data_IF_570590135168
#
_entry.id   IF_570590135168
#
_cell.length_a   1.000
_cell.length_b   1.000
_cell.length_c   1.000
_cell.angle_alpha   90.00
_cell.angle_beta   90.00
_cell.angle_gamma   90.00
#
_symmetry.space_group_name_H-M   'P 1'
#
loop_
_entity.id
_entity.type
_entity.pdbx_description
1 polymer ?
#
# COMPACT_ATOMS: atom_id res chain seq x y z
N UNK A 1 -2.16 -9.48 -15.23
CA UNK A 1 -0.85 -9.88 -14.44
C UNK A 1 0.28 -10.32 -15.37
N UNK A 2 1.95 -9.79 -14.93
CA UNK A 2 2.72 -10.58 -15.47
C UNK A 2 3.32 -11.56 -14.42
N UNK A 3 4.12 -12.69 -15.02
CA UNK A 3 5.25 -13.06 -13.66
C UNK A 3 6.77 -12.90 -15.22
N UNK A 4 6.67 -12.41 -15.89
CA UNK A 4 7.52 -12.02 -16.32
C UNK A 4 8.65 -10.44 -16.35
N UNK A 5 9.98 -10.46 -15.61
CA UNK A 5 10.61 -9.57 -15.60
C UNK A 5 10.98 -8.88 -16.56
N UNK A 6 10.80 -8.96 -17.51
CA UNK A 6 11.10 -8.08 -19.06
C UNK A 6 9.82 -7.45 -19.25
N UNK A 7 8.46 -7.68 -18.80
CA UNK A 7 7.41 -7.16 -19.52
C UNK A 7 7.38 -5.66 -18.06
N UNK A 8 7.98 -5.79 -17.24
CA UNK A 8 8.29 -4.29 -16.05
C UNK A 8 8.63 -3.77 -16.72
N UNK A 9 10.08 -3.49 -17.32
CA UNK A 9 11.03 -2.45 -18.59
C UNK A 9 10.17 -2.27 -19.16
N UNK A 10 8.84 -2.42 -19.78
CA UNK A 10 8.55 -1.96 -20.42
C UNK A 10 6.70 -1.44 -19.74
N UNK A 11 6.63 -1.38 -18.71
CA UNK A 11 5.35 -0.59 -18.17
C UNK A 11 5.25 0.89 -17.79
N UNK A 12 4.60 1.22 -18.46
CA UNK A 12 4.20 2.35 -17.91
C UNK A 12 3.40 3.00 -16.60
N UNK A 13 2.64 2.25 -16.21
CA UNK A 13 2.54 2.04 -14.78
C UNK A 13 2.44 0.55 -14.12
N UNK A 14 2.87 0.71 -12.45
CA UNK A 14 2.96 -0.87 -12.11
C UNK A 14 1.81 -0.65 -11.10
N UNK A 15 1.24 -1.61 -10.72
CA UNK A 15 0.38 -1.90 -9.24
C UNK A 15 1.48 -3.33 -8.48
N UNK A 16 1.40 -3.38 -7.68
CA UNK A 16 2.52 -4.04 -6.93
C UNK A 16 0.96 -4.76 -5.53
N UNK A 17 0.37 -5.73 -5.95
CA UNK A 17 -0.49 -6.11 -5.41
C UNK A 17 0.24 -7.09 -4.21
N UNK A 18 -0.80 -7.77 -3.01
CA UNK A 18 -0.24 -8.39 -2.42
C UNK A 18 -0.95 -8.94 -1.45
N UNK A 19 -1.25 -9.66 -1.22
CA UNK A 19 -1.95 -10.96 0.36
C UNK A 19 -1.00 -12.00 0.86
N UNK A 20 -1.06 -12.25 1.91
CA UNK A 20 -0.35 -13.40 2.72
C UNK A 20 1.09 -12.53 3.52
N UNK A 21 1.67 -13.22 3.98
CA UNK A 21 2.96 -13.12 4.86
C UNK A 21 4.15 -11.76 3.83
N UNK A 22 4.64 -10.99 4.65
CA UNK A 22 5.54 -9.98 4.26
C UNK A 22 6.97 -10.93 3.78
N UNK A 23 7.60 -12.04 4.58
CA UNK A 23 9.13 -12.16 4.10
C UNK A 23 8.90 -13.04 3.25
N UNK A 24 7.53 -14.13 3.38
CA UNK A 24 7.46 -14.54 1.54
C UNK A 24 7.22 -13.91 -0.03
N UNK A 25 6.71 -13.02 0.43
CA UNK A 25 6.68 -12.00 -0.35
C UNK A 25 8.04 -11.43 -0.74
N UNK A 26 8.88 -10.61 0.01
CA UNK A 26 10.43 -10.13 -0.08
C UNK A 26 11.19 -11.48 -0.77
N UNK A 27 10.95 -12.08 -0.19
CA UNK A 27 11.63 -13.29 -0.63
C UNK A 27 10.98 -13.92 -1.96
N UNK A 28 10.43 -13.69 -2.43
CA UNK A 28 9.48 -14.37 -3.46
C UNK A 28 10.06 -13.40 -4.51
N UNK A 29 10.31 -11.94 -4.34
CA UNK A 29 10.24 -10.48 -5.59
C UNK A 29 11.85 -10.83 -5.76
N UNK A 30 12.90 -11.44 -4.67
CA UNK A 30 14.16 -11.33 -5.22
C UNK A 30 14.37 -13.06 -5.75
N UNK A 31 13.82 -13.77 -5.21
CA UNK A 31 13.91 -14.85 -5.96
C UNK A 31 13.55 -15.42 -7.60
N UNK A 32 12.47 -14.53 -8.04
CA UNK A 32 11.80 -14.60 -9.16
C UNK A 32 12.68 -13.53 -10.32
N UNK A 33 13.79 -12.99 -9.35
CA UNK A 33 14.54 -11.73 -9.94
C UNK A 33 13.41 -10.14 -10.45
N UNK A 34 12.62 -10.27 -9.91
CA UNK A 34 11.73 -8.66 -9.93
C UNK A 34 12.34 -7.64 -9.28
N UNK A 35 13.16 -7.54 -8.23
CA UNK A 35 13.63 -6.17 -7.53
C UNK A 35 14.37 -5.10 -8.51
N UNK A 36 15.36 -5.63 -9.28
CA UNK A 36 16.18 -4.98 -10.27
C UNK A 36 14.98 -4.49 -11.04
N UNK A 37 14.34 -4.83 -12.26
CA UNK A 37 13.70 -4.58 -12.83
C UNK A 37 12.65 -3.58 -12.55
N UNK A 38 12.04 -3.81 -11.20
CA UNK A 38 11.34 -2.71 -10.34
C UNK A 38 11.97 -1.47 -10.11
N UNK A 39 13.04 -1.58 -9.62
CA UNK A 39 14.09 -0.71 -9.39
C UNK A 39 14.46 0.54 -10.44
N UNK A 40 14.41 -0.07 -11.61
CA UNK A 40 15.01 0.43 -12.72
C UNK A 40 13.62 1.27 -12.94
N UNK A 41 12.47 0.74 -12.81
CA UNK A 41 11.33 1.27 -13.46
C UNK A 41 11.23 2.64 -12.87
N UNK A 42 11.40 2.38 -11.35
CA UNK A 42 11.16 2.78 -10.09
C UNK A 42 11.62 4.39 -10.39
N UNK A 43 12.90 4.18 -9.82
CA UNK A 43 13.89 5.37 -9.93
C UNK A 43 14.73 6.33 -10.74
N UNK A 44 14.90 4.95 -11.91
CA UNK A 44 15.22 5.80 -13.47
C UNK A 44 14.28 6.24 -14.26
N UNK A 45 13.35 5.31 -14.30
CA UNK A 45 12.48 5.89 -15.40
C UNK A 45 11.40 6.39 -14.95
N UNK A 46 10.97 6.33 -13.62
CA UNK A 46 9.95 6.81 -12.66
C UNK A 46 8.62 6.30 -13.11
N UNK A 47 8.65 5.56 -13.29
CA UNK A 47 7.37 4.79 -14.05
C UNK A 47 5.99 5.01 -12.06
N UNK A 48 5.43 5.34 -12.21
CA UNK A 48 4.29 5.60 -10.91
C UNK A 48 3.82 4.40 -10.69
N UNK A 49 4.01 4.01 -9.09
CA UNK A 49 4.14 2.54 -8.78
C UNK A 49 3.21 2.59 -7.56
N UNK A 50 2.30 1.83 -7.37
CA UNK A 50 0.90 1.91 -6.64
C UNK A 50 1.28 0.48 -5.99
N UNK A 51 1.43 0.49 -4.25
CA UNK A 51 1.29 -0.34 -3.58
C UNK A 51 0.09 -0.83 -2.93
N UNK A 52 -0.70 -2.00 -3.14
CA UNK A 52 -2.47 -2.32 -2.26
C UNK A 52 -2.14 -3.59 -1.04
N UNK A 53 -2.42 -3.09 -0.07
CA UNK A 53 -2.17 -3.48 1.27
C UNK A 53 -0.68 -3.95 1.70
N UNK A 54 -0.67 -5.18 1.55
CA UNK A 54 0.63 -5.68 1.17
C UNK A 54 1.96 -5.48 1.16
N UNK A 55 1.24 -4.96 -0.77
CA UNK A 55 2.14 -3.95 -1.65
C UNK A 55 2.75 -3.01 -0.79
N UNK A 56 1.66 -2.33 -0.40
CA UNK A 56 2.10 -0.68 0.39
C UNK A 56 3.38 -1.02 1.79
N UNK A 57 3.00 -2.40 2.24
CA UNK A 57 4.21 -2.55 3.16
C UNK A 57 5.76 -3.01 2.41
N UNK A 58 5.58 -3.83 1.19
CA UNK A 58 7.09 -4.50 0.98
C UNK A 58 7.56 -2.92 0.54
N UNK A 59 6.68 -1.85 0.14
CA UNK A 59 7.53 -0.55 -0.24
C UNK A 59 8.47 0.10 0.75
N UNK A 60 7.86 -0.26 1.72
CA UNK A 60 8.49 0.54 3.24
C UNK A 60 9.53 -0.27 3.78
N UNK A 61 10.44 -0.31 4.69
CA UNK A 61 11.82 -0.47 4.89
C UNK A 61 11.83 -2.10 5.34
N UNK A 62 10.69 -2.66 6.09
CA UNK A 62 10.21 -3.62 6.72
C UNK A 62 9.01 -4.14 7.81
N UNK A 63 8.76 -4.97 8.11
CA UNK A 63 7.82 -5.19 9.04
C UNK A 63 7.91 -6.34 10.19
N UNK A 64 7.17 -6.05 11.29
CA UNK A 64 6.47 -6.91 12.42
C UNK A 64 6.09 -8.03 12.20
N UNK A 65 5.82 -8.11 10.77
CA UNK A 65 4.85 -9.48 10.65
C UNK A 65 6.26 -10.55 10.87
N UNK A 66 7.69 -10.52 9.85
CA UNK A 66 8.39 -11.30 9.86
C UNK A 66 9.50 -11.65 10.86
N UNK A 67 10.14 -12.20 10.49
CA UNK A 67 11.48 -12.50 11.13
C UNK A 67 12.97 -11.28 10.78
N UNK A 68 12.40 -10.01 10.08
CA UNK A 68 13.30 -8.83 9.95
C UNK A 68 14.23 -9.01 8.58
N UNK A 69 12.95 -9.62 7.65
CA UNK A 69 13.43 -9.54 6.11
C UNK A 69 12.96 -7.86 5.28
N UNK A 70 14.01 -7.62 4.65
CA UNK A 70 13.70 -6.44 4.67
C UNK A 70 13.13 -6.21 3.19
N UNK A 71 12.52 -5.07 3.59
CA UNK A 71 11.66 -4.73 2.17
C UNK A 71 11.92 -4.05 1.28
N UNK A 72 11.71 -2.96 0.25
CA UNK A 72 12.09 -2.23 -1.02
C UNK A 72 13.08 -1.02 -0.38
N UNK A 73 12.37 -0.56 0.59
CA UNK A 73 13.17 0.72 1.50
C UNK A 73 12.47 1.98 0.72
N UNK A 74 11.69 1.88 0.01
CA UNK A 74 11.52 2.90 -1.12
C UNK A 74 10.50 4.13 -0.72
N UNK A 75 9.87 3.75 0.59
CA UNK A 75 9.41 4.95 1.15
C UNK A 75 9.60 4.61 2.88
N UNK A 76 9.83 6.26 3.50
CA UNK A 76 10.03 5.39 4.59
C UNK A 76 9.15 5.76 5.76
N UNK A 77 8.71 3.98 6.49
CA UNK A 77 7.44 3.63 6.89
C UNK A 77 7.87 2.21 6.74
N UNK A 78 8.03 2.09 8.30
CA UNK A 78 7.89 0.76 8.70
C UNK A 78 6.56 0.14 9.36
N UNK A 79 6.12 -1.34 9.04
CA UNK A 79 4.98 -1.49 9.17
C UNK A 79 5.19 -2.15 10.63
N UNK A 80 4.13 -1.50 11.54
CA UNK A 80 3.64 -2.67 12.60
C UNK A 80 2.48 -3.22 13.08
N UNK A 81 2.45 -3.84 14.14
CA UNK A 81 1.06 -5.28 14.23
C UNK A 81 0.15 -4.44 15.08
N UNK A 82 -1.11 -4.47 14.71
CA UNK A 82 -1.73 -3.65 15.35
C UNK A 82 -2.62 -4.21 16.81
N UNK A 83 -1.53 -3.55 17.99
CA UNK A 83 -2.12 -4.49 19.52
C UNK A 83 -3.00 -4.10 19.77
N UNK A 84 -2.99 -2.80 19.75
CA UNK A 84 -3.85 -2.06 20.53
C UNK A 84 -5.37 -2.90 20.26
N UNK A 85 -6.13 -3.15 19.40
CA UNK A 85 -7.11 -3.66 19.18
C UNK A 85 -7.78 -4.61 19.79
N UNK A 86 -7.04 -5.56 20.07
CA UNK A 86 -7.28 -6.42 21.72
C UNK A 86 -7.94 -5.66 22.73
N UNK A 87 -7.15 -4.72 23.65
CA UNK A 87 -6.85 -3.86 24.44
C UNK A 87 -8.68 -3.11 24.65
N UNK A 88 -8.99 -3.25 23.61
CA UNK A 88 -10.35 -1.77 23.08
C UNK A 88 -11.44 -3.12 22.80
N UNK A 89 -11.09 -4.08 23.03
CA UNK A 89 -12.66 -5.19 22.73
C UNK A 89 -13.17 -5.31 20.55
N UNK A 90 -11.58 -4.87 19.80
CA UNK A 90 -11.51 -5.18 18.82
C UNK A 90 -11.30 -6.02 18.19
N UNK A 91 -11.82 -6.29 17.09
CA UNK A 91 -11.62 -7.80 16.62
C UNK A 91 -9.64 -7.62 15.54
N UNK A 92 -8.61 -8.52 15.91
CA UNK A 92 -7.52 -8.60 14.43
C UNK A 92 -7.61 -9.45 13.92
N UNK A 93 -7.48 -9.71 12.77
CA UNK A 93 -7.36 -8.64 11.65
C UNK A 93 -8.49 -7.68 11.72
N UNK A 94 -8.19 -6.37 11.64
CA UNK A 94 -9.12 -4.91 11.01
C UNK A 94 -9.36 -5.55 9.95
N UNK A 95 -10.95 -5.86 9.73
CA UNK A 95 -11.81 -6.91 8.23
C UNK A 95 -13.02 -5.43 8.42
N UNK A 96 -13.40 -5.69 7.20
CA UNK A 96 -15.09 -4.17 6.85
C UNK A 96 -14.74 -3.07 6.24
N UNK A 97 -15.83 -2.25 6.35
CA UNK A 97 -15.81 -1.04 5.76
C UNK A 97 -15.33 0.26 6.88
N UNK A 98 -14.25 0.85 6.83
CA UNK A 98 -13.99 2.13 7.52
C UNK A 98 -14.02 3.55 6.82
N UNK A 99 -13.82 4.58 7.39
CA UNK A 99 -14.38 5.43 6.24
C UNK A 99 -12.55 6.04 6.59
N UNK A 100 -12.10 6.66 5.57
CA UNK A 100 -10.68 7.31 5.01
C UNK A 100 -10.59 8.94 5.11
N UNK A 101 -9.94 9.91 5.31
CA UNK A 101 -9.78 10.88 5.86
C UNK A 101 -8.69 11.28 4.80
N UNK A 102 -8.74 11.57 3.61
CA UNK A 102 -7.82 11.65 2.59
C UNK A 102 -7.07 13.49 2.86
N UNK A 103 -5.86 13.45 2.78
CA UNK A 103 -4.94 14.94 2.52
C UNK A 103 -5.78 15.35 1.37
N UNK A 104 -6.13 16.83 1.20
CA UNK A 104 -6.88 17.54 0.56
C UNK A 104 -5.73 17.98 -0.87
N UNK A 105 -5.67 17.49 -2.14
CA UNK A 105 -5.50 17.91 -3.67
C UNK A 105 -3.98 16.24 -3.54
N UNK A 106 -4.84 15.34 -3.13
CA UNK A 106 -3.82 13.94 -2.90
C UNK A 106 -4.35 13.42 -4.37
N UNK A 107 -3.55 13.25 -5.11
CA UNK A 107 -4.39 12.58 -6.98
C UNK A 107 -4.79 11.59 -6.59
N UNK A 108 -4.63 10.41 -6.16
CA UNK A 108 -5.48 9.01 -5.50
C UNK A 108 -6.69 8.97 -5.32
N UNK A 109 -7.21 10.72 -4.69
CA UNK A 109 -8.56 10.85 -4.04
C UNK A 109 -8.87 11.60 -4.80
N UNK A 110 -9.18 12.36 -5.81
CA UNK A 110 -9.44 13.02 -6.69
C UNK A 110 -11.19 12.87 -6.78
N UNK A 111 -11.75 13.74 -6.72
CA UNK A 111 -13.15 13.81 -6.68
C UNK A 111 -14.10 12.82 -6.32
N UNK A 112 -13.34 12.39 -4.90
CA UNK A 112 -13.56 11.80 -3.82
C UNK A 112 -14.54 12.21 -2.68
N UNK A 113 -15.57 11.91 -2.17
CA UNK A 113 -15.70 12.64 -0.49
C UNK A 113 -14.95 12.87 0.02
N UNK A 114 -15.04 13.42 0.76
CA UNK A 114 -14.59 13.94 2.20
C UNK A 114 -13.97 12.69 3.18
N UNK A 115 -15.06 11.69 3.16
CA UNK A 115 -14.70 10.72 3.95
C UNK A 115 -14.94 9.29 3.15
N UNK A 116 -14.69 9.01 1.97
CA UNK A 116 -14.78 7.79 1.42
C UNK A 116 -14.52 6.45 2.64
N UNK A 117 -15.71 5.50 1.83
CA UNK A 117 -15.34 4.29 2.66
C UNK A 117 -14.51 2.77 1.70
N UNK A 118 -13.36 2.47 2.63
CA UNK A 118 -12.66 1.81 1.90
C UNK A 118 -13.20 0.06 2.47
N UNK A 119 -12.67 -0.64 2.03
CA UNK A 119 -12.65 -2.29 2.45
C UNK A 119 -11.34 -2.70 3.03
N UNK A 120 -10.83 -3.08 4.13
CA UNK A 120 -9.81 -3.37 4.86
C UNK A 120 -10.05 -4.76 4.99
N UNK A 121 -8.60 -5.09 5.16
CA UNK A 121 -8.36 -6.88 5.94
C UNK A 121 -6.85 -6.65 5.77
N UNK A 122 -6.38 -5.94 7.68
CA UNK A 122 -5.58 -6.15 7.58
C UNK A 122 -5.07 -6.37 9.07
N UNK A 123 -3.67 -6.90 9.88
CA UNK A 123 -3.25 -7.11 10.89
C UNK A 123 -1.99 -5.93 11.28
N UNK A 124 -1.38 -5.64 10.24
CA UNK A 124 -0.34 -4.66 10.14
C UNK A 124 -0.58 -3.65 9.52
N UNK A 125 -0.08 -2.44 10.25
CA UNK A 125 -0.26 -0.91 9.47
C UNK A 125 1.34 -0.10 9.30
N UNK A 126 1.31 0.88 9.08
CA UNK A 126 2.21 1.71 8.51
C UNK A 126 1.79 2.95 10.00
N UNK A 127 2.48 3.73 9.94
CA UNK A 127 1.93 4.79 11.45
C UNK A 127 1.78 6.10 10.58
N UNK A 128 1.44 6.81 10.93
CA UNK A 128 1.03 8.08 10.11
C UNK A 128 2.68 9.04 10.55
N UNK A 129 3.21 9.52 9.25
CA UNK A 129 4.42 10.17 8.80
C UNK A 129 4.21 11.51 7.71
N UNK A 130 5.10 12.00 7.45
CA UNK A 130 5.34 12.93 6.45
C UNK A 130 4.85 12.16 4.90
N UNK A 131 4.51 11.23 4.92
CA UNK A 131 4.02 10.64 3.47
C UNK A 131 2.67 10.34 3.34
N UNK A 132 2.16 10.40 4.69
CA UNK A 132 0.47 9.81 5.10
C UNK A 132 -0.02 10.77 4.13
N UNK A 133 -0.96 10.52 3.06
CA UNK A 133 -2.16 11.08 2.35
C UNK A 133 -3.41 10.93 2.89
N UNK A 134 -3.78 9.56 3.09
CA UNK A 134 -5.01 9.64 4.25
C UNK A 134 -4.78 8.97 5.67
N UNK A 135 -5.87 8.61 6.33
CA UNK A 135 -5.63 8.58 7.34
C UNK A 135 -6.88 7.49 7.94
N UNK A 136 -6.69 6.52 8.71
CA UNK A 136 -8.22 6.10 8.84
C UNK A 136 -7.86 5.32 10.66
N UNK A 137 -8.93 5.40 11.33
CA UNK A 137 -9.50 5.45 12.42
C UNK A 137 -9.61 4.66 12.71
N UNK A 138 -9.06 3.69 13.81
CA UNK A 138 -9.33 2.47 14.03
C UNK A 138 -8.91 2.12 15.54
N UNK A 139 -9.49 2.65 16.40
CA UNK A 139 -9.16 3.28 17.36
C UNK A 139 -7.68 3.81 17.78
N UNK A 140 -6.56 3.70 16.92
CA UNK A 140 -5.38 4.53 16.80
C UNK A 140 -5.30 4.77 15.41
N UNK A 141 -5.24 6.08 14.94
CA UNK A 141 -5.09 6.44 13.18
C UNK A 141 -3.78 5.56 13.21
N UNK A 142 -3.94 5.05 11.41
CA UNK A 142 -2.98 4.93 10.71
C UNK A 142 -2.76 5.24 9.55
N UNK A 143 -1.86 5.51 8.61
CA UNK A 143 -1.58 5.77 7.68
C UNK A 143 -2.50 4.82 6.39
N UNK A 144 -3.79 5.09 5.90
CA UNK A 144 -4.70 4.46 5.03
C UNK A 144 -4.18 4.33 3.40
N UNK A 145 -3.55 5.64 3.38
CA UNK A 145 -2.87 5.95 2.39
C UNK A 145 -1.32 6.78 2.05
N UNK A 146 -0.36 6.54 1.37
CA UNK A 146 1.25 7.08 1.75
C UNK A 146 0.84 7.70 0.16
N UNK A 147 1.95 8.72 -0.04
CA UNK A 147 2.88 8.84 -1.41
C UNK A 147 3.91 9.53 -1.57
N UNK A 148 5.01 9.28 -2.16
CA UNK A 148 6.43 9.64 -2.02
C UNK A 148 6.76 9.40 -3.49
N UNK A 149 6.93 10.94 -4.06
CA UNK A 149 7.35 11.10 -5.48
C UNK A 149 6.31 9.89 -6.68
N UNK A 150 7.08 9.16 -7.10
CA UNK A 150 5.88 8.60 -7.84
C UNK A 150 5.61 7.24 -7.44
N UNK A 151 5.79 6.88 -5.80
CA UNK A 151 5.36 6.23 -5.42
C UNK A 151 4.21 6.10 -4.40
N UNK A 152 2.85 5.23 -4.88
CA UNK A 152 1.40 5.68 -4.33
C UNK A 152 0.90 4.78 -3.22
N UNK A 153 0.64 4.42 -2.46
CA UNK A 153 0.23 3.36 -1.54
C UNK A 153 -0.90 3.40 -1.20
N UNK A 154 -2.02 2.18 -0.77
CA UNK A 154 -3.08 2.19 0.21
C UNK A 154 -2.90 0.66 0.92
N UNK A 155 -3.45 0.79 2.23
CA UNK A 155 -3.60 -0.05 3.62
C UNK A 155 -5.13 -0.98 3.29
N UNK A 156 -6.00 -0.04 2.62
CA UNK A 156 -6.98 -0.67 1.99
C UNK A 156 -6.84 -1.76 0.73
N UNK A 157 -8.21 -2.17 0.00
CA UNK A 157 -8.24 -2.68 -1.18
C UNK A 157 -8.98 -1.95 -2.08
N UNK A 158 -8.54 -1.33 -3.20
CA UNK A 158 -9.30 -0.77 -4.03
C UNK A 158 -10.70 -1.87 -5.08
N UNK A 159 -9.83 -2.70 -5.31
CA UNK A 159 -10.19 -3.91 -5.94
C UNK A 159 -11.88 -4.70 -5.34
N UNK A 160 -11.84 -4.25 -3.65
CA UNK A 160 -12.99 -4.77 -2.79
C UNK A 160 -13.49 -3.93 -2.51
N UNK A 161 -13.60 -2.44 -2.76
CA UNK A 161 -13.92 -0.92 -2.60
C UNK A 161 -15.21 -0.61 -3.48
N UNK A 162 -15.90 -1.59 -3.70
CA UNK A 162 -16.84 -1.10 -4.87
C UNK A 162 -16.46 -0.07 -5.68
N UNK A 163 -17.47 1.07 -6.49
CA UNK A 163 -17.25 2.34 -7.24
C UNK A 163 -16.42 3.69 -6.59
N UNK A 164 -15.85 3.60 -5.23
CA UNK A 164 -15.10 4.30 -4.72
C UNK A 164 -14.00 3.66 -5.06
N UNK A 165 -13.41 2.83 -5.09
CA UNK A 165 -12.43 1.75 -5.15
C UNK A 165 -11.76 1.69 -6.65
N UNK A 166 -13.21 1.58 -7.39
CA UNK A 166 -12.61 1.86 -8.91
C UNK A 166 -12.45 3.04 -8.72
N UNK A 167 -12.60 4.21 -8.86
CA UNK A 167 -12.59 5.66 -8.48
C UNK A 167 -10.77 5.88 -8.50
N UNK A 168 -10.21 5.09 -7.39
CA UNK A 168 -9.03 5.19 -7.16
C UNK A 168 -8.02 4.71 -7.74
N UNK A 169 -8.41 3.69 -8.42
CA UNK A 169 -7.66 2.90 -9.42
C UNK A 169 -7.53 3.48 -11.06
N UNK A 170 -8.90 3.84 -11.68
CA UNK A 170 -8.90 5.18 -12.40
C UNK A 170 -7.87 6.66 -12.14
N UNK A 171 -8.33 7.01 -11.32
CA UNK A 171 -7.40 8.19 -10.38
C UNK A 171 -5.82 7.80 -10.66
N UNK A 172 -4.98 6.23 -10.84
CA UNK A 172 -3.86 6.05 -10.43
C UNK A 172 -3.80 6.27 -11.95
N UNK A 173 -4.48 5.72 -12.94
CA UNK A 173 -4.56 5.38 -14.42
C UNK A 173 -4.38 7.20 -14.96
N UNK A 174 -4.60 7.72 -14.46
CA UNK A 174 -4.40 9.03 -14.84
C UNK A 174 -3.56 10.06 -14.13
N UNK A 175 -2.63 9.58 -13.31
CA UNK A 175 -1.47 9.89 -12.84
C UNK A 175 -0.41 9.84 -13.78
#
# INVERSE_FOLDING_TARGET
>A
MTADPLEISKASKLILPGVGAFDRAMLNLRRLGFVEPLEHAAFERKVPTLGLCLGMHLLGRGSAEGNGEPGLGWVAADTLRIDWAAEHGLKVPHVGWNSVSPVAGTPLFAESAEKPRFYFVHSYYAEINKQTTAVCDYIEPFSAAMQKDNFYATQFHPEKSADIGEQILKNFLEI
#
